data_IF_293535911864
#
_entry.id   IF_293535911864
#
_cell.length_a   1.000
_cell.length_b   1.000
_cell.length_c   1.000
_cell.angle_alpha   90.00
_cell.angle_beta   90.00
_cell.angle_gamma   90.00
#
_symmetry.space_group_name_H-M   'P 1'
#
loop_
_entity.id
_entity.type
_entity.pdbx_description
1 polymer ?
#
# COMPACT_ATOMS: atom_id res chain seq x y z
N UNK A 1 9.32 0.70 -13.37
CA UNK A 1 10.26 1.02 -12.63
C UNK A 1 10.84 2.34 -12.27
N UNK A 2 10.47 3.60 -13.28
CA UNK A 2 10.91 4.74 -13.05
C UNK A 2 9.95 5.40 -12.08
N UNK A 3 8.51 4.93 -12.08
CA UNK A 3 7.68 5.95 -11.00
C UNK A 3 8.29 6.12 -9.10
N UNK A 4 9.12 4.46 -9.50
CA UNK A 4 9.50 4.17 -7.67
C UNK A 4 11.05 4.95 -7.69
N UNK A 5 11.48 5.36 -8.63
CA UNK A 5 12.84 5.83 -8.43
C UNK A 5 13.12 7.25 -7.50
N UNK A 6 13.85 7.28 -6.76
CA UNK A 6 14.02 7.87 -5.47
C UNK A 6 12.87 8.17 -4.98
N UNK A 7 11.81 7.67 -5.17
CA UNK A 7 10.48 8.00 -4.24
C UNK A 7 10.57 7.83 -2.73
N UNK A 8 10.50 8.45 -2.00
CA UNK A 8 10.42 8.16 -0.32
C UNK A 8 8.70 7.46 0.09
N UNK A 9 8.98 6.34 0.50
CA UNK A 9 7.56 5.47 0.62
C UNK A 9 7.65 5.37 2.41
N UNK A 10 7.07 5.79 2.95
CA UNK A 10 6.55 5.72 4.24
C UNK A 10 5.77 4.44 4.16
N UNK A 11 6.08 3.09 5.50
CA UNK A 11 5.34 2.23 4.86
C UNK A 11 5.02 2.24 6.87
N UNK A 12 4.06 2.38 7.00
CA UNK A 12 3.29 1.53 8.10
C UNK A 12 2.69 0.78 8.53
N UNK A 13 3.47 -0.12 9.61
CA UNK A 13 3.16 -1.48 9.90
C UNK A 13 2.41 -1.72 11.34
N UNK A 14 1.14 -2.63 11.57
CA UNK A 14 0.29 -2.32 12.40
C UNK A 14 0.23 -3.97 13.00
N UNK A 15 -0.18 -3.94 14.16
CA UNK A 15 -0.62 -5.30 14.79
C UNK A 15 -1.63 -6.01 14.19
N UNK A 16 -1.26 -6.89 13.01
CA UNK A 16 -1.97 -7.84 12.31
C UNK A 16 -1.20 -9.40 12.06
N UNK A 17 -1.99 -10.16 11.89
CA UNK A 17 -1.15 -11.57 11.40
C UNK A 17 -0.60 -11.32 10.29
N UNK A 18 -0.94 -10.87 9.46
CA UNK A 18 -0.51 -10.24 7.83
C UNK A 18 0.79 -8.97 7.82
N UNK A 19 1.42 -8.81 8.92
CA UNK A 19 2.81 -8.12 9.39
C UNK A 19 3.73 -8.42 8.54
N UNK A 20 3.67 -9.96 7.87
CA UNK A 20 4.61 -10.38 7.60
C UNK A 20 4.91 -9.96 6.04
N UNK A 21 3.47 -10.20 5.27
CA UNK A 21 4.01 -9.53 3.96
C UNK A 21 4.09 -8.12 3.75
N UNK A 22 3.96 -7.13 4.81
CA UNK A 22 4.82 -6.20 4.60
C UNK A 22 6.20 -5.93 4.70
N UNK A 23 6.67 -7.26 5.04
CA UNK A 23 8.63 -7.36 4.52
C UNK A 23 8.51 -7.33 3.05
N UNK A 24 7.53 -8.31 2.44
CA UNK A 24 7.86 -8.71 1.18
C UNK A 24 7.55 -7.63 0.09
N UNK A 25 6.17 -6.59 0.68
CA UNK A 25 6.19 -5.39 -0.06
C UNK A 25 7.22 -4.26 0.11
N UNK A 26 7.80 -4.23 1.29
CA UNK A 26 9.09 -3.72 1.58
C UNK A 26 10.03 -3.40 1.04
N UNK A 27 10.57 -5.42 0.62
CA UNK A 27 11.58 -5.59 -0.23
C UNK A 27 11.37 -5.36 -1.80
N UNK A 28 10.30 -5.20 -1.77
CA UNK A 28 9.67 -5.49 -3.93
C UNK A 28 9.95 -3.55 -3.80
N UNK A 29 9.36 -2.80 -2.54
CA UNK A 29 9.53 -1.55 -3.61
C UNK A 29 11.14 -1.03 -3.43
N UNK A 30 11.61 -1.13 -2.47
CA UNK A 30 13.34 -1.33 -2.44
C UNK A 30 13.82 -2.12 -3.54
N UNK A 31 13.56 -2.80 -4.32
CA UNK A 31 13.96 -3.21 -5.37
C UNK A 31 13.84 -2.86 -6.09
N UNK A 32 12.80 -2.20 -6.74
CA UNK A 32 11.83 -1.19 -7.57
C UNK A 32 12.62 0.24 -7.53
N UNK A 33 13.43 0.55 -6.96
CA UNK A 33 14.36 1.65 -6.68
C UNK A 33 13.88 2.82 -5.66
N UNK A 34 12.77 2.13 -4.69
CA UNK A 34 12.42 3.18 -3.54
C UNK A 34 12.99 3.33 -2.10
N UNK A 35 12.86 4.42 -2.04
CA UNK A 35 13.40 4.79 -0.22
C UNK A 35 12.02 4.44 0.36
N UNK A 36 13.08 3.35 1.45
CA UNK A 36 11.32 2.86 2.10
C UNK A 36 12.19 2.98 3.65
N UNK A 37 10.94 3.66 3.88
CA UNK A 37 11.61 3.91 5.80
C UNK A 37 10.15 3.41 6.38
N UNK A 38 10.49 2.64 7.38
CA UNK A 38 9.20 1.49 8.27
C UNK A 38 8.85 2.22 9.18
N UNK A 39 7.78 2.40 9.90
CA UNK A 39 7.13 2.50 11.15
C UNK A 39 6.29 1.29 11.42
N UNK A 40 6.82 0.11 12.87
CA UNK A 40 6.03 -0.53 13.37
C UNK A 40 5.46 -0.21 14.89
N UNK A 41 4.21 -0.30 14.38
CA UNK A 41 3.39 0.11 16.16
C UNK A 41 4.06 -0.84 16.83
N UNK A 42 3.79 -0.98 18.24
CA UNK A 42 4.09 -1.94 19.40
C UNK A 42 3.96 -3.45 18.86
N UNK A 43 2.07 -3.24 18.25
CA UNK A 43 1.41 -4.79 18.53
C UNK A 43 2.05 -5.34 17.47
N UNK A 44 2.71 -4.32 15.66
CA UNK A 44 3.03 -5.05 14.92
C UNK A 44 4.78 -5.75 15.11
N UNK A 45 5.83 -5.51 16.56
CA UNK A 45 6.56 -5.72 16.54
C UNK A 45 6.51 -7.83 17.38
N UNK A 46 4.99 -7.70 17.98
CA UNK A 46 4.94 -9.05 18.27
C UNK A 46 4.73 -10.32 17.12
N UNK A 47 4.82 -9.51 16.05
CA UNK A 47 4.63 -10.55 14.46
C UNK A 47 5.95 -10.32 13.94
N UNK A 48 6.60 -9.39 13.91
CA UNK A 48 7.62 -8.81 12.44
C UNK A 48 8.55 -7.88 13.98
N UNK A 49 10.29 -7.87 13.47
CA UNK A 49 10.85 -7.29 14.12
C UNK A 49 10.87 -6.13 13.22
N UNK A 50 11.84 -5.02 13.83
CA UNK A 50 12.35 -4.18 13.30
C UNK A 50 13.66 -4.57 12.32
N UNK A 51 14.88 -5.64 13.07
CA UNK A 51 15.48 -5.85 12.01
C UNK A 51 15.00 -6.89 10.59
N UNK A 52 14.01 -7.25 10.09
CA UNK A 52 13.41 -7.81 9.48
C UNK A 52 13.51 -6.41 8.43
N UNK A 53 12.88 -5.37 8.57
CA UNK A 53 12.59 -4.26 7.84
C UNK A 53 13.87 -3.61 7.20
N UNK A 54 14.92 -3.47 8.40
CA UNK A 54 15.97 -2.82 8.51
C UNK A 54 16.96 -3.94 7.30
N UNK A 55 16.58 -5.35 7.31
CA UNK A 55 17.64 -5.91 6.39
C UNK A 55 17.11 -6.06 4.91
N UNK A 56 15.82 -6.00 5.07
CA UNK A 56 15.23 -5.70 3.60
C UNK A 56 15.67 -4.48 2.65
N UNK A 57 15.33 -3.57 3.91
CA UNK A 57 15.59 -1.65 2.89
C UNK A 57 16.25 -1.24 3.05
N UNK A 58 17.54 -1.76 3.93
CA UNK A 58 18.69 -1.24 4.45
C UNK A 58 18.29 0.36 4.74
N UNK A 59 17.37 0.58 5.32
CA UNK A 59 17.46 1.58 5.97
C UNK A 59 16.91 1.41 7.46
N UNK A 60 17.17 2.28 8.25
CA UNK A 60 16.49 2.21 9.73
C UNK A 60 14.76 2.08 9.75
N UNK A 61 14.41 1.16 10.07
CA UNK A 61 12.94 0.86 10.84
C UNK A 61 12.44 1.40 12.35
N UNK A 62 11.66 2.53 12.62
CA UNK A 62 11.59 3.16 13.43
C UNK A 62 10.25 2.37 14.41
N UNK A 63 10.11 2.71 15.16
CA UNK A 63 9.43 2.09 16.59
C UNK A 63 8.75 3.44 17.88
N UNK A 64 8.06 3.03 18.19
CA UNK A 64 7.27 3.98 18.98
C UNK A 64 8.62 4.50 20.43
N UNK A 65 9.50 3.39 20.45
CA UNK A 65 10.14 4.09 21.23
C UNK A 65 11.50 5.57 20.46
N UNK A 66 11.49 5.77 19.99
CA UNK A 66 12.08 6.40 18.46
C UNK A 66 11.83 8.23 19.00
N UNK A 67 10.11 7.86 19.00
CA UNK A 67 9.34 9.13 19.17
C UNK A 67 9.89 10.16 20.45
N UNK A 68 10.37 9.92 21.36
CA UNK A 68 11.25 10.80 22.35
C UNK A 68 12.23 10.49 22.21
N UNK A 69 13.37 10.38 20.86
CA UNK A 69 14.80 9.75 20.94
C UNK A 69 15.55 11.21 21.01
N UNK A 70 16.71 11.08 21.51
CA UNK A 70 17.54 12.20 21.46
C UNK A 70 18.21 13.03 19.87
N UNK A 71 17.45 12.65 18.83
CA UNK A 71 17.57 13.26 17.73
C UNK A 71 17.21 15.07 17.33
N UNK A 72 18.47 15.61 17.11
CA UNK A 72 18.14 17.04 16.73
C UNK A 72 16.92 17.42 16.37
N UNK A 73 16.24 16.68 15.44
CA UNK A 73 15.17 16.98 14.74
C UNK A 73 13.66 16.41 14.69
N UNK A 74 12.87 16.62 15.08
CA UNK A 74 11.12 16.16 15.29
C UNK A 74 11.05 14.92 14.18
N UNK A 75 11.56 13.90 14.83
CA UNK A 75 11.38 12.83 13.58
C UNK A 75 10.16 12.55 13.25
N UNK A 76 8.83 12.60 13.89
CA UNK A 76 7.87 12.20 12.84
C UNK A 76 7.17 13.57 12.00
N UNK A 77 8.04 14.58 12.34
CA UNK A 77 7.94 16.11 11.15
C UNK A 77 8.55 15.67 10.03
N UNK A 78 9.88 15.03 10.42
CA UNK A 78 10.51 15.14 8.76
C UNK A 78 10.44 13.90 8.57
N UNK A 79 9.85 12.83 9.19
CA UNK A 79 9.51 11.51 8.11
C UNK A 79 8.07 11.93 7.06
N UNK A 80 7.04 12.38 8.09
CA UNK A 80 5.93 12.89 7.31
C UNK A 80 6.04 13.95 6.25
N UNK A 81 7.00 15.17 6.49
CA UNK A 81 7.39 15.76 5.17
C UNK A 81 8.25 15.47 3.99
N UNK A 82 8.66 14.27 4.44
CA UNK A 82 9.90 13.82 3.18
C UNK A 82 9.49 12.79 2.25
N UNK A 83 8.42 11.87 3.02
CA UNK A 83 7.56 11.15 2.20
C UNK A 83 7.31 11.71 1.11
N UNK A 84 7.02 11.04 -0.15
CA UNK A 84 6.19 10.85 -1.18
C UNK A 84 4.92 9.96 -1.12
N UNK A 85 4.68 9.16 -0.51
CA UNK A 85 3.24 8.46 0.08
C UNK A 85 3.66 7.85 1.39
N UNK A 86 2.69 7.99 2.37
CA UNK A 86 2.23 7.17 3.67
C UNK A 86 1.53 5.87 2.90
N UNK A 87 1.92 4.96 3.41
CA UNK A 87 0.93 3.70 3.39
C UNK A 87 1.18 3.09 4.30
N UNK A 88 -0.11 2.75 4.97
CA UNK A 88 -0.17 1.79 6.21
C UNK A 88 -0.78 0.12 5.84
N UNK A 89 -0.05 -0.44 5.84
CA UNK A 89 0.02 -2.21 5.34
C UNK A 89 0.41 -3.34 6.42
N UNK A 90 -0.12 -4.04 7.08
CA UNK A 90 -1.19 -3.77 7.31
C UNK A 90 -2.06 -2.97 8.15
N UNK A 91 -3.23 -2.46 7.90
CA UNK A 91 -4.13 -1.45 8.54
C UNK A 91 -5.18 -1.78 9.67
N UNK A 92 -4.91 -1.99 10.56
CA UNK A 92 -6.00 -2.42 11.42
C UNK A 92 -7.25 -1.65 11.96
N UNK A 93 -8.10 -2.46 12.29
CA UNK A 93 -9.55 -0.97 12.77
C UNK A 93 -8.97 -0.11 13.84
N UNK A 94 -8.09 -0.73 14.79
CA UNK A 94 -7.58 0.07 15.65
C UNK A 94 -6.87 1.31 15.15
N UNK A 95 -5.85 1.25 14.37
CA UNK A 95 -5.66 2.25 13.78
C UNK A 95 -6.39 2.86 12.68
N UNK A 96 -7.16 2.79 12.10
CA UNK A 96 -8.09 3.12 11.24
C UNK A 96 -8.87 4.31 12.10
N UNK A 97 -9.60 3.67 13.11
CA UNK A 97 -10.08 4.27 14.54
C UNK A 97 -9.10 5.70 14.77
N UNK A 98 -7.89 5.39 15.19
CA UNK A 98 -7.09 6.64 15.73
C UNK A 98 -6.76 7.74 14.56
N UNK A 99 -6.66 7.07 13.13
CA UNK A 99 -6.65 8.03 12.17
C UNK A 99 -7.84 9.03 11.81
N UNK A 100 -8.99 8.08 11.79
CA UNK A 100 -9.85 8.84 11.43
C UNK A 100 -10.51 10.27 12.65
N UNK A 101 -9.87 9.83 14.34
CA UNK A 101 -10.31 10.94 15.19
C UNK A 101 -9.14 11.69 15.39
N UNK A 102 -8.16 11.53 14.52
CA UNK A 102 -7.03 12.13 14.81
C UNK A 102 -5.91 12.00 16.14
N UNK A 103 -6.65 11.01 16.69
CA UNK A 103 -5.65 10.74 17.76
C UNK A 103 -3.91 10.29 17.70
N UNK A 104 -3.22 10.86 17.89
CA UNK A 104 -1.26 10.81 17.59
C UNK A 104 -0.89 10.52 19.10
N UNK A 105 -0.89 9.57 19.63
CA UNK A 105 -0.29 8.58 20.52
C UNK A 105 1.09 7.72 20.10
N UNK A 106 0.87 7.26 18.49
CA UNK A 106 2.22 6.26 18.54
C UNK A 106 2.98 7.62 17.15
N UNK A 107 4.07 7.05 17.19
CA UNK A 107 4.87 7.32 16.12
C UNK A 107 4.09 7.05 14.61
N UNK A 108 3.75 6.49 14.51
CA UNK A 108 3.06 6.39 13.07
C UNK A 108 1.53 7.16 12.89
N UNK A 109 0.61 7.51 14.12
CA UNK A 109 -0.43 8.20 14.17
C UNK A 109 0.14 9.74 13.86
N UNK A 110 1.18 10.37 14.93
CA UNK A 110 1.62 11.43 14.85
C UNK A 110 2.29 12.27 13.37
N UNK A 111 3.20 10.54 12.83
CA UNK A 111 3.51 11.08 11.76
C UNK A 111 2.25 11.38 10.46
N UNK A 112 1.31 10.03 10.87
CA UNK A 112 0.32 10.46 9.62
C UNK A 112 0.07 12.08 9.95
N UNK A 113 -0.15 12.24 10.75
CA UNK A 113 -1.02 13.87 11.35
C UNK A 113 -0.09 15.15 10.76
N UNK A 114 0.83 14.70 10.87
CA UNK A 114 1.77 15.50 9.81
C UNK A 114 2.25 15.78 8.51
N UNK A 115 1.72 14.41 8.16
CA UNK A 115 2.55 14.20 6.74
C UNK A 115 1.57 14.98 5.65
N UNK A 116 2.21 15.53 4.52
CA UNK A 116 1.70 16.31 3.53
C UNK A 116 1.72 15.38 2.58
N UNK A 117 1.86 14.10 2.27
CA UNK A 117 1.93 13.39 0.86
C UNK A 117 0.50 12.95 1.26
N UNK A 118 -0.31 12.11 0.11
CA UNK A 118 -0.95 11.16 -0.22
C UNK A 118 -0.91 9.78 1.20
N UNK A 119 -2.04 9.74 1.81
CA UNK A 119 -2.58 8.34 2.41
C UNK A 119 -2.97 7.00 2.15
N UNK A 120 -2.22 5.93 1.58
CA UNK A 120 -2.96 4.78 1.78
C UNK A 120 -3.14 3.89 3.04
N UNK A 121 -4.10 3.53 2.52
CA UNK A 121 -4.65 2.41 3.62
C UNK A 121 -4.95 1.01 2.89
N UNK A 122 -4.52 0.08 3.72
CA UNK A 122 -4.88 -1.50 3.26
C UNK A 122 -5.72 -2.15 4.76
N UNK A 123 -7.10 -1.69 4.79
CA UNK A 123 -7.57 -2.74 6.06
C UNK A 123 -7.16 -4.20 5.99
N UNK A 124 -6.67 -4.61 6.59
CA UNK A 124 -6.66 -6.51 7.47
C UNK A 124 -7.03 -6.19 8.65
N UNK A 125 -8.17 -7.72 8.69
CA UNK A 125 -8.82 -8.02 9.86
C UNK A 125 -10.19 -9.01 9.65
N UNK A 126 -10.42 -9.54 10.68
CA UNK A 126 -11.73 -10.57 10.39
C UNK A 126 -12.80 -9.45 9.83
N UNK A 127 -13.67 -10.39 9.35
CA UNK A 127 -14.69 -10.09 8.14
C UNK A 127 -16.12 -9.27 8.96
N UNK A 128 -16.06 -10.11 10.25
CA UNK A 128 -17.17 -9.11 11.27
C UNK A 128 -16.52 -7.65 11.64
N UNK A 129 -15.12 -7.31 11.70
CA UNK A 129 -14.76 -6.41 12.21
C UNK A 129 -14.51 -5.30 11.32
N UNK A 130 -14.24 -5.96 9.69
CA UNK A 130 -14.27 -4.70 8.43
C UNK A 130 -15.87 -4.71 8.35
N UNK A 131 -17.08 -5.35 8.53
CA UNK A 131 -18.20 -4.82 8.27
C UNK A 131 -18.74 -4.08 9.30
N UNK A 132 -18.31 -3.71 10.35
CA UNK A 132 -18.59 -3.48 11.37
C UNK A 132 -18.86 -1.89 11.37
N UNK A 133 -20.34 -1.31 11.95
CA UNK A 133 -20.76 -0.14 11.25
C UNK A 133 -19.70 1.04 12.07
N UNK A 134 -18.92 0.68 12.94
CA UNK A 134 -17.89 1.82 13.40
C UNK A 134 -16.50 1.99 12.28
N UNK A 135 -16.05 0.38 12.07
CA UNK A 135 -15.22 0.43 11.16
C UNK A 135 -15.40 1.27 9.87
N UNK A 136 -16.61 0.85 9.49
CA UNK A 136 -17.03 1.65 8.07
C UNK A 136 -17.63 2.91 8.18
N UNK A 137 -17.60 3.71 9.56
CA UNK A 137 -17.56 4.98 9.32
C UNK A 137 -16.83 5.78 9.76
N UNK A 138 -15.66 4.59 10.07
CA UNK A 138 -13.70 5.35 10.19
C UNK A 138 -13.28 5.80 9.00
N UNK A 139 -13.50 4.46 8.50
CA UNK A 139 -12.98 4.27 6.44
C UNK A 139 -13.60 5.32 5.77
N UNK A 140 -14.92 5.98 6.06
CA UNK A 140 -15.48 6.78 5.07
C UNK A 140 -15.24 7.94 5.66
N UNK A 141 -14.93 8.26 6.65
CA UNK A 141 -14.13 9.66 7.43
C UNK A 141 -13.03 10.20 6.57
N UNK A 142 -12.20 8.55 6.50
CA UNK A 142 -10.78 8.83 6.30
C UNK A 142 -11.18 8.63 4.16
N UNK A 143 -11.91 8.28 3.89
CA UNK A 143 -12.07 8.37 2.35
C UNK A 143 -12.75 10.16 2.34
N UNK A 144 -13.43 10.85 3.08
CA UNK A 144 -13.91 12.26 2.83
C UNK A 144 -12.86 13.03 3.31
N UNK A 145 -11.89 12.53 3.89
CA UNK A 145 -10.47 13.57 3.83
C UNK A 145 -9.10 13.15 3.18
N UNK A 146 -9.62 12.80 1.99
CA UNK A 146 -8.93 12.35 0.68
C UNK A 146 -7.81 10.86 0.96
N UNK A 147 -8.01 10.37 2.20
CA UNK A 147 -7.28 8.83 1.72
C UNK A 147 -7.60 7.92 1.02
N UNK A 148 -6.90 7.22 0.71
CA UNK A 148 -6.84 5.99 -0.87
C UNK A 148 -7.09 4.86 0.72
N UNK A 149 -8.06 3.98 0.33
CA UNK A 149 -8.37 2.99 0.91
C UNK A 149 -8.33 1.85 -0.14
N UNK A 150 -7.21 0.53 0.07
CA UNK A 150 -7.55 -0.77 -0.70
C UNK A 150 -8.58 -1.54 0.09
N UNK A 151 -9.30 -2.09 -0.58
CA UNK A 151 -10.21 -2.94 -0.55
C UNK A 151 -9.75 -4.15 -0.07
N UNK A 152 -9.45 -4.77 1.37
CA UNK A 152 -9.30 -5.98 1.45
C UNK A 152 -9.89 -7.01 1.03
N UNK A 153 -8.96 -8.22 0.31
CA UNK A 153 -9.53 -9.33 -0.41
C UNK A 153 -10.33 -10.37 0.90
N UNK A 154 -10.89 -11.37 -0.58
CA UNK A 154 -11.45 -12.07 0.12
C UNK A 154 -11.03 -13.08 -0.18
N UNK A 155 -11.60 -14.29 1.32
CA UNK A 155 -10.44 -15.66 1.00
C UNK A 155 -10.68 -16.43 2.39
N UNK A 156 -9.71 -17.04 3.10
CA UNK A 156 -9.71 -17.25 4.64
C UNK A 156 -9.03 -16.47 5.35
N UNK A 157 -9.79 -16.47 6.34
CA UNK A 157 -8.95 -15.68 7.12
C UNK A 157 -8.32 -16.15 9.07
N UNK A 158 -8.01 -15.61 9.09
CA UNK A 158 -6.88 -16.43 10.29
C UNK A 158 -7.55 -16.95 11.52
N UNK A 159 -8.60 -16.60 12.02
CA UNK A 159 -9.93 -17.14 12.38
C UNK A 159 -10.73 -18.83 11.73
N UNK A 160 -10.26 -19.03 10.69
CA UNK A 160 -10.50 -20.11 10.28
C UNK A 160 -11.59 -19.96 9.33
N UNK A 161 -12.50 -18.67 9.39
CA UNK A 161 -13.48 -18.35 8.52
C UNK A 161 -13.17 -17.67 7.10
N UNK A 162 -14.31 -17.83 6.36
CA UNK A 162 -13.88 -17.22 4.73
C UNK A 162 -15.00 -16.02 4.88
N UNK A 163 -14.37 -14.44 4.09
CA UNK A 163 -14.86 -13.57 4.18
C UNK A 163 -14.03 -12.49 3.82
N UNK A 164 -14.06 -11.45 3.39
CA UNK A 164 -13.52 -10.08 3.29
C UNK A 164 -12.85 -9.36 4.41
N UNK A 165 -11.85 -9.20 4.66
CA UNK A 165 -10.45 -9.10 5.63
C UNK A 165 -9.08 -9.05 5.36
N UNK A 166 -8.47 -10.06 4.34
CA UNK A 166 -7.34 -10.32 3.94
C UNK A 166 -7.16 -9.51 3.89
N UNK A 167 -5.65 -8.41 3.51
CA UNK A 167 -4.33 -7.97 3.21
C UNK A 167 -4.23 -8.69 1.80
N UNK A 168 -4.77 -7.66 0.64
CA UNK A 168 -4.20 -8.09 -0.53
C UNK A 168 -2.70 -8.29 -0.67
N UNK A 169 -2.52 -9.07 -1.87
CA UNK A 169 -1.25 -9.84 -2.17
C UNK A 169 0.00 -8.79 -2.51
N UNK A 170 0.91 -8.48 -2.53
CA UNK A 170 2.27 -7.58 -2.47
C UNK A 170 2.04 -7.16 -4.16
N UNK A 171 1.57 -7.88 -5.14
CA UNK A 171 1.49 -7.13 -6.69
C UNK A 171 0.66 -6.10 -6.90
N UNK A 172 -0.66 -6.24 -5.82
CA UNK A 172 -1.90 -4.96 -5.51
C UNK A 172 -1.80 -4.12 -5.38
N UNK A 173 -1.47 -4.22 -3.61
CA UNK A 173 -0.41 -3.64 -2.99
C UNK A 173 0.81 -2.44 -4.04
N UNK A 174 1.31 -2.94 -4.60
CA UNK A 174 2.40 -2.44 -5.25
C UNK A 174 1.07 -1.21 -6.54
N UNK A 175 0.50 -2.16 -7.65
CA UNK A 175 -0.39 -1.72 -8.64
C UNK A 175 -1.04 -0.04 -7.71
N UNK A 176 -1.65 -0.25 -6.36
CA UNK A 176 -2.42 0.86 -5.78
C UNK A 176 -1.48 2.05 -5.65
N UNK A 177 0.19 1.56 -4.98
CA UNK A 177 1.15 2.26 -5.02
C UNK A 177 1.55 3.09 -6.30
N UNK A 178 1.31 2.77 -7.24
CA UNK A 178 1.84 3.42 -8.30
C UNK A 178 1.01 4.02 -9.37
N UNK A 179 -0.87 4.04 -9.10
CA UNK A 179 -1.37 4.45 -9.41
C UNK A 179 -1.50 5.95 -8.79
N UNK A 180 -0.89 5.97 -7.40
CA UNK A 180 -0.99 6.99 -6.44
C UNK A 180 0.12 7.86 -6.81
N UNK A 181 1.74 7.25 -6.93
CA UNK A 181 2.63 8.18 -7.01
C UNK A 181 2.58 8.54 -8.73
N UNK A 182 1.89 8.11 -9.74
CA UNK A 182 2.02 8.02 -10.96
C UNK A 182 1.33 9.44 -11.57
N UNK A 183 -0.19 9.62 -10.64
CA UNK A 183 -1.28 10.23 -11.00
C UNK A 183 -0.60 11.89 -11.44
N UNK A 184 0.38 12.56 -11.08
CA UNK A 184 0.39 14.10 -12.03
C UNK A 184 1.45 13.94 -12.79
N UNK A 185 1.47 12.09 -13.41
CA UNK A 185 3.00 12.46 -14.73
C UNK A 185 1.98 13.06 -15.83
N UNK A 186 2.87 12.82 -17.09
CA UNK A 186 2.96 13.61 -18.22
C UNK A 186 1.46 13.43 -19.08
N UNK A 187 1.00 11.89 -18.33
CA UNK A 187 -0.56 11.49 -18.96
C UNK A 187 -1.72 11.57 -18.16
N UNK A 188 -1.52 12.91 -17.01
CA UNK A 188 -2.20 13.28 -15.95
C UNK A 188 -3.99 13.78 -16.69
N UNK A 189 -4.78 13.24 -16.81
CA UNK A 189 -6.70 13.64 -17.58
C UNK A 189 -6.17 13.14 -18.52
N UNK A 190 -5.68 12.42 -19.22
CA UNK A 190 -5.66 11.43 -20.77
C UNK A 190 -6.00 10.44 -20.40
N UNK A 191 -7.15 10.12 -21.54
CA UNK A 191 -7.41 8.42 -21.75
C UNK A 191 -6.85 7.89 -22.59
N UNK A 192 -5.95 6.90 -21.94
CA UNK A 192 -4.83 6.37 -22.82
C UNK A 192 -6.26 4.83 -22.79
N UNK A 193 -5.89 4.25 -24.19
CA UNK A 193 -7.23 3.58 -24.84
C UNK A 193 -5.30 1.87 -25.17
N UNK A 194 -6.00 0.82 -24.81
CA UNK A 194 -4.89 -0.14 -25.15
C UNK A 194 -4.92 -1.47 -25.70
N UNK A 195 -4.90 -1.54 -26.94
CA UNK A 195 -5.58 -3.33 -27.27
C UNK A 195 -3.99 -4.20 -26.51
N UNK A 196 -4.86 -5.46 -26.31
CA UNK A 196 -3.65 -6.00 -26.04
C UNK A 196 -4.18 -7.96 -25.84
N UNK A 197 -3.14 -9.02 -25.97
CA UNK A 197 -3.34 -10.26 -26.13
C UNK A 197 -3.29 -10.67 -27.76
N UNK A 198 -3.91 -11.71 -28.08
CA UNK A 198 -4.13 -12.27 -29.50
C UNK A 198 -5.26 -12.13 -30.07
N UNK A 199 -5.75 -12.07 -31.33
CA UNK A 199 -6.30 -12.03 -32.35
C UNK A 199 -7.11 -13.20 -32.32
N UNK A 200 -8.08 -13.71 -31.95
CA UNK A 200 -8.78 -15.45 -32.48
C UNK A 200 -9.85 -14.64 -33.46
N UNK A 201 -10.06 -15.72 -34.59
CA UNK A 201 -10.98 -15.66 -35.60
C UNK A 201 -11.49 -16.91 -35.48
N UNK A 202 -13.00 -17.11 -35.24
CA UNK A 202 -13.33 -18.49 -35.55
C UNK A 202 -13.70 -19.31 -36.67
N UNK A 203 -12.65 -20.33 -36.88
CA UNK A 203 -13.07 -21.04 -37.96
C UNK A 203 -14.04 -21.79 -38.21
N UNK A 204 -14.85 -22.73 -37.18
CA UNK A 204 -15.84 -23.21 -36.63
C UNK A 204 -16.23 -23.53 -35.58
N UNK A 205 -17.15 -23.91 -34.77
CA UNK A 205 -17.28 -24.45 -33.46
C UNK A 205 -15.91 -24.55 -32.36
N UNK A 206 -15.40 -24.74 -32.98
CA UNK A 206 -14.37 -26.06 -32.43
C UNK A 206 -12.66 -25.39 -32.40
N UNK A 207 -13.01 -24.71 -34.07
CA UNK A 207 -11.33 -24.34 -34.45
C UNK A 207 -11.52 -22.75 -34.20
N UNK A 208 -10.15 -21.99 -33.98
CA UNK A 208 -9.74 -20.53 -33.99
C UNK A 208 -8.31 -20.35 -34.72
N UNK A 209 -8.07 -19.53 -35.50
CA UNK A 209 -7.13 -18.99 -36.19
C UNK A 209 -6.93 -18.03 -35.43
N UNK A 210 -5.19 -17.67 -34.75
CA UNK A 210 -4.62 -17.14 -33.92
C UNK A 210 -3.20 -17.17 -33.94
N UNK A 211 -2.78 -16.25 -33.03
CA UNK A 211 -1.46 -15.95 -33.51
C UNK A 211 -0.87 -16.31 -31.75
N UNK A 212 0.40 -16.60 -31.53
CA UNK A 212 1.24 -17.00 -30.30
C UNK A 212 1.37 -15.56 -29.38
N UNK A 213 0.98 -14.45 -29.58
CA UNK A 213 0.96 -13.64 -28.70
C UNK A 213 -0.04 -13.44 -27.15
N UNK A 214 1.32 -13.50 -26.57
CA UNK A 214 0.68 -13.20 -24.77
C UNK A 214 0.74 -12.09 -24.63
N UNK A 215 0.17 -11.41 -25.34
CA UNK A 215 -0.19 -9.84 -24.78
C UNK A 215 1.04 -9.14 -24.40
N UNK A 216 1.92 -9.08 -23.46
CA UNK A 216 3.22 -8.53 -22.99
C UNK A 216 3.64 -7.51 -23.31
N UNK A 217 3.10 -6.97 -24.86
CA UNK A 217 3.80 -5.57 -24.93
C UNK A 217 2.39 -4.84 -24.43
N UNK A 218 0.95 -5.32 -24.53
CA UNK A 218 0.16 -4.19 -24.57
C UNK A 218 -0.13 -4.16 -23.40
N UNK A 219 0.08 -5.45 -22.26
CA UNK A 219 0.01 -4.90 -20.75
C UNK A 219 1.75 -3.90 -19.82
N UNK A 220 2.59 -4.32 -20.86
CA UNK A 220 3.54 -3.18 -20.78
C UNK A 220 3.52 -1.95 -20.94
N UNK A 221 2.90 -1.39 -22.09
CA UNK A 221 2.33 -0.07 -22.91
C UNK A 221 1.43 0.75 -21.32
N UNK A 222 -0.03 -0.57 -21.54
CA UNK A 222 -0.53 -0.10 -20.55
C UNK A 222 -0.40 0.33 -18.70
N UNK A 223 0.33 -0.42 -18.52
CA UNK A 223 1.13 -0.04 -17.50
C UNK A 223 2.48 1.16 -17.51
N UNK A 224 2.90 1.05 -18.48
CA UNK A 224 3.46 2.48 -18.66
C UNK A 224 2.75 4.00 -18.13
N UNK A 225 1.24 3.41 -19.27
CA UNK A 225 0.80 4.80 -19.64
C UNK A 225 0.10 4.51 -17.64
N UNK A 226 -0.64 3.86 -17.43
CA UNK A 226 -0.78 4.08 -15.70
C UNK A 226 0.48 5.02 -14.90
N UNK A 227 1.39 4.45 -15.07
CA UNK A 227 2.38 4.82 -14.23
C UNK A 227 3.07 6.74 -14.68
N UNK A 228 2.51 6.58 -15.53
CA UNK A 228 2.44 8.27 -16.56
C UNK A 228 1.54 8.88 -16.18
N UNK A 229 0.87 8.81 -15.78
CA UNK A 229 -1.04 9.35 -15.03
C UNK A 229 -1.82 9.08 -15.71
N UNK A 230 -2.15 8.22 -16.98
CA UNK A 230 -3.20 7.85 -17.69
C UNK A 230 -4.91 7.20 -17.18
#
# INVERSE_FOLDING_TARGET
MAVFSNKRILLGVTGSIAAYKAADLASKLTQAGALVDVILTEAAQKFVTPLTFQSVTGRRAHTDSDLWGNEAHVLHVGLGHTANLLMIAPCTANTIAKLAYGQADTLLTVTALAATCPLLLAPAMDGGMYDHPATQENLDTLRKRGAHIIEPADGRLASGLAGTGRLPETPELIGNIRLILGRDGWLANRKVIVTAGGTQEPLDPARVLTNHSSGKQGYAIAQAALDAGA
#
